data_IF_293521849143
#
_entry.id   IF_293521849143
#
_cell.length_a   1.000
_cell.length_b   1.000
_cell.length_c   1.000
_cell.angle_alpha   90.00
_cell.angle_beta   90.00
_cell.angle_gamma   90.00
#
_symmetry.space_group_name_H-M   'P 1'
#
loop_
_entity.id
_entity.type
_entity.pdbx_description
1 polymer ?
#
# COMPACT_ATOMS: atom_id res chain seq x y z
N UNK A 1 -9.44 -13.50 -4.69
CA UNK A 1 -8.77 -12.23 -5.25
C UNK A 1 -7.30 -12.36 -4.38
N UNK A 2 -6.62 -11.43 -5.08
CA UNK A 2 -5.47 -10.71 -4.51
C UNK A 2 -5.54 -9.32 -4.17
N UNK A 3 -5.31 -9.24 -3.14
CA UNK A 3 -5.42 -7.88 -2.68
C UNK A 3 -3.93 -7.19 -2.14
N UNK A 4 -3.56 -5.84 -2.72
CA UNK A 4 -1.80 -5.90 -2.70
C UNK A 4 -2.01 -4.37 -1.20
N UNK A 5 -1.01 -4.55 -0.38
CA UNK A 5 -1.06 -3.25 0.48
C UNK A 5 0.89 -2.83 -0.11
N UNK A 6 0.48 -2.11 -0.58
CA UNK A 6 1.85 -1.20 -0.70
C UNK A 6 2.08 0.03 -0.42
N UNK A 7 3.26 0.43 0.44
CA UNK A 7 3.93 1.51 0.85
C UNK A 7 4.48 1.89 -0.01
N UNK A 8 4.62 2.72 -0.83
CA UNK A 8 5.79 3.52 -1.65
C UNK A 8 6.89 4.12 -0.68
N UNK A 9 8.22 3.70 -1.56
CA UNK A 9 9.33 3.75 -0.32
C UNK A 9 10.24 4.94 -1.25
N UNK A 10 10.42 5.63 -0.52
CA UNK A 10 11.15 7.61 -0.71
C UNK A 10 10.46 7.67 -1.94
N UNK A 11 10.37 9.28 -1.66
CA UNK A 11 9.57 9.93 -2.78
C UNK A 11 10.34 10.55 -4.12
N UNK A 12 11.63 9.93 -4.39
CA UNK A 12 12.08 10.39 -5.34
C UNK A 12 11.81 9.21 -6.38
N UNK A 13 12.13 8.26 -5.67
CA UNK A 13 11.30 6.58 -6.52
C UNK A 13 10.07 6.56 -7.00
N UNK A 14 9.27 7.16 -5.85
CA UNK A 14 7.51 6.91 -6.03
C UNK A 14 7.48 7.75 -7.35
N UNK A 15 7.86 8.89 -7.46
CA UNK A 15 7.67 10.16 -8.43
C UNK A 15 8.45 9.83 -9.89
N UNK A 16 9.60 8.72 -9.60
CA UNK A 16 10.49 8.65 -10.91
C UNK A 16 9.80 7.45 -11.68
N UNK A 17 9.39 6.20 -10.56
CA UNK A 17 8.59 5.36 -11.36
C UNK A 17 7.12 5.49 -11.56
N UNK A 18 6.54 6.63 -11.47
CA UNK A 18 4.86 6.31 -11.26
C UNK A 18 4.54 5.82 -11.84
N UNK A 19 4.68 6.19 -13.72
CA UNK A 19 3.90 5.26 -13.90
C UNK A 19 3.52 3.88 -13.91
N UNK A 20 5.04 3.47 -13.93
CA UNK A 20 5.39 2.20 -13.88
C UNK A 20 4.64 1.43 -12.47
N UNK A 21 4.70 1.89 -11.57
CA UNK A 21 3.83 1.56 -10.14
C UNK A 21 2.30 1.79 -10.16
N UNK A 22 1.67 2.68 -11.01
CA UNK A 22 0.37 2.47 -11.58
C UNK A 22 -0.19 1.51 -12.55
N UNK A 23 0.80 0.83 -13.38
CA UNK A 23 0.93 -0.34 -14.16
C UNK A 23 0.76 -1.36 -13.08
N UNK A 24 1.63 -1.34 -12.75
CA UNK A 24 1.80 -2.60 -11.85
C UNK A 24 0.79 -2.59 -10.77
N UNK A 25 0.27 -1.76 -9.92
CA UNK A 25 -0.54 -1.65 -9.10
C UNK A 25 -2.38 -1.84 -9.36
N UNK A 26 -2.27 -1.85 -10.57
CA UNK A 26 -3.71 -2.04 -11.26
C UNK A 26 -4.02 -3.70 -11.55
N UNK A 27 -3.09 -3.95 -11.31
CA UNK A 27 -2.84 -5.92 -11.62
C UNK A 27 -3.64 -6.29 -10.52
N UNK A 28 -3.42 -6.44 -8.84
CA UNK A 28 -4.50 -6.98 -7.90
C UNK A 28 -5.44 -6.41 -8.11
N UNK A 29 -6.68 -8.01 -7.49
CA UNK A 29 -8.01 -7.19 -7.61
C UNK A 29 -8.61 -5.91 -6.87
N UNK A 30 -7.84 -5.78 -6.07
CA UNK A 30 -7.71 -4.65 -4.48
C UNK A 30 -6.33 -4.05 -4.22
N UNK A 31 -6.36 -2.97 -4.76
CA UNK A 31 -5.00 -1.98 -4.13
C UNK A 31 -5.14 -1.26 -2.47
N UNK A 32 -3.83 -1.65 -1.51
CA UNK A 32 -4.68 -0.46 -0.51
C UNK A 32 -3.07 0.44 -0.35
N UNK A 33 -3.29 1.24 -0.56
CA UNK A 33 -2.19 2.41 -0.19
C UNK A 33 -1.51 3.06 0.77
N UNK A 34 -0.48 2.67 1.84
CA UNK A 34 -0.58 3.81 2.32
C UNK A 34 0.37 5.36 2.54
N UNK A 35 0.50 5.87 3.16
CA UNK A 35 1.57 7.22 3.05
C UNK A 35 3.15 6.68 2.34
N UNK A 36 3.69 7.57 1.84
CA UNK A 36 5.00 7.29 1.27
C UNK A 36 6.12 6.83 2.37
N UNK A 37 7.06 6.08 2.83
CA UNK A 37 7.76 5.77 3.30
C UNK A 37 9.25 6.81 3.17
N UNK A 38 9.33 8.22 3.94
CA UNK A 38 10.70 9.22 2.86
C UNK A 38 11.68 8.63 3.31
N UNK A 39 11.86 7.99 4.39
CA UNK A 39 13.38 7.39 5.08
C UNK A 39 14.01 8.42 5.22
N UNK A 40 15.31 9.12 4.77
CA UNK A 40 16.03 10.16 4.84
C UNK A 40 16.15 11.27 4.14
N UNK A 41 15.22 10.72 3.22
CA UNK A 41 14.47 12.57 2.10
C UNK A 41 13.71 12.82 2.55
N UNK A 42 14.05 14.52 2.87
CA UNK A 42 12.65 15.31 3.17
C UNK A 42 11.52 15.08 2.30
N UNK A 43 10.33 15.93 3.11
CA UNK A 43 8.86 15.41 2.58
C UNK A 43 8.90 16.26 1.88
N UNK A 44 8.11 15.46 0.77
CA UNK A 44 8.40 16.39 -1.11
C UNK A 44 6.39 16.25 -1.46
N UNK A 45 6.06 17.40 -0.94
CA UNK A 45 4.88 17.73 -1.28
C UNK A 45 4.15 17.70 -2.76
N UNK A 46 5.38 17.07 -3.57
CA UNK A 46 4.55 16.87 -5.24
C UNK A 46 4.28 15.49 -5.44
N UNK A 47 4.66 14.71 -4.57
CA UNK A 47 4.14 13.47 -4.58
C UNK A 47 3.53 12.47 -3.48
N UNK A 48 2.49 11.96 -3.83
CA UNK A 48 1.68 11.63 -2.59
C UNK A 48 0.97 10.12 -2.95
N UNK A 49 0.64 9.61 -2.09
CA UNK A 49 -0.15 8.14 -2.56
C UNK A 49 -1.20 8.44 -2.95
N UNK A 50 -1.62 9.45 -2.23
CA UNK A 50 -3.34 9.68 -2.72
C UNK A 50 -3.46 10.00 -5.12
N UNK A 51 -2.11 10.50 -4.94
CA UNK A 51 -1.81 10.58 -6.95
C UNK A 51 -1.77 9.20 -7.28
N UNK A 52 -1.52 8.40 -6.86
CA UNK A 52 -1.15 7.13 -7.36
C UNK A 52 -2.93 6.07 -7.21
N UNK A 53 -2.98 6.35 -6.20
CA UNK A 53 -4.49 5.82 -5.98
C UNK A 53 -5.60 6.61 -6.92
N UNK A 54 -5.36 8.28 -7.14
CA UNK A 54 -6.19 8.68 -7.93
C UNK A 54 -5.74 7.93 -9.83
N UNK A 55 -4.81 7.30 -9.90
CA UNK A 55 -4.85 6.57 -11.00
C UNK A 55 -5.12 5.15 -11.25
N UNK A 56 -5.62 4.88 -9.74
CA UNK A 56 -5.44 3.15 -9.60
C UNK A 56 -7.33 2.93 -9.32
N UNK A 57 -8.51 2.71 -10.14
CA UNK A 57 -9.68 2.86 -10.05
C UNK A 57 -9.85 1.84 -8.57
N UNK A 58 -10.63 1.65 -7.74
CA UNK A 58 -10.86 1.09 -6.85
C UNK A 58 -10.21 0.98 -6.21
N UNK A 59 -8.79 1.80 -5.81
CA UNK A 59 -8.07 1.47 -5.14
C UNK A 59 -8.07 2.27 -3.48
N UNK A 60 -7.75 1.30 -2.28
CA UNK A 60 -8.14 2.20 -1.06
C UNK A 60 -7.33 2.87 -0.66
N UNK A 61 -7.23 4.24 -0.01
CA UNK A 61 -6.55 4.80 0.26
C UNK A 61 -6.17 4.48 1.92
N UNK A 62 -5.11 4.88 2.66
CA UNK A 62 -5.13 4.29 4.12
C UNK A 62 -3.82 5.60 4.94
N UNK A 63 -4.42 5.83 5.68
CA UNK A 63 -3.01 7.12 6.72
C UNK A 63 -2.32 6.22 7.40
N UNK A 64 -2.03 4.62 8.01
CA UNK A 64 -1.03 3.97 8.46
C UNK A 64 -1.15 3.14 8.02
N UNK A 65 -0.01 2.24 8.95
CA UNK A 65 0.21 0.62 8.38
C UNK A 65 -1.38 0.01 9.61
N UNK A 66 -1.43 0.85 10.53
CA UNK A 66 -2.87 0.03 11.23
C UNK A 66 -3.87 0.20 10.63
N UNK A 67 -4.02 1.33 9.93
CA UNK A 67 -5.18 1.24 9.24
C UNK A 67 -5.20 0.03 7.75
N UNK A 68 -4.64 0.14 7.36
CA UNK A 68 -4.01 -1.25 6.38
C UNK A 68 -4.66 -2.49 6.33
N UNK A 69 -4.08 -2.81 8.03
CA UNK A 69 -4.35 -4.03 8.55
C UNK A 69 -5.83 -4.24 8.95
N UNK A 70 -5.95 -2.93 9.44
CA UNK A 70 -7.95 -2.92 9.65
C UNK A 70 -8.93 -3.25 8.68
N UNK A 71 -8.23 -2.26 7.27
CA UNK A 71 -9.29 -2.39 6.60
C UNK A 71 -9.02 -3.99 5.56
N UNK A 72 -7.72 -4.59 5.69
CA UNK A 72 -7.59 -6.43 5.53
C UNK A 72 -8.55 -7.05 6.23
N UNK A 73 -8.44 -6.92 7.64
CA UNK A 73 -8.89 -7.58 8.56
C UNK A 73 -10.71 -7.52 8.40
N UNK A 74 -11.05 -6.76 8.13
CA UNK A 74 -12.44 -6.41 7.81
C UNK A 74 -13.05 -6.54 6.47
N UNK A 75 -12.18 -6.41 5.58
CA UNK A 75 -12.79 -6.82 4.44
C UNK A 75 -12.36 -8.21 3.25
N UNK A 76 -11.34 -8.83 3.54
CA UNK A 76 -11.04 -10.16 3.12
C UNK A 76 -11.36 -11.04 3.49
N UNK A 77 -11.40 -11.87 2.39
CA UNK A 77 -12.50 -13.27 2.64
C UNK A 77 -11.80 -13.97 2.63
N UNK A 78 -12.11 -15.79 3.05
CA UNK A 78 -12.10 -16.76 2.76
C UNK A 78 -11.47 -16.67 1.20
N UNK A 79 -10.09 -17.36 0.74
CA UNK A 79 -9.78 -17.82 -0.46
C UNK A 79 -8.94 -16.89 -1.36
N UNK A 80 -8.89 -15.41 -0.08
CA UNK A 80 -8.16 -13.78 -0.80
C UNK A 80 -6.48 -14.34 -0.24
N UNK A 81 -5.60 -13.81 -1.68
CA UNK A 81 -4.12 -14.00 -1.40
C UNK A 81 -3.92 -12.43 -0.84
N UNK A 82 -3.15 -12.33 0.77
CA UNK A 82 -3.23 -11.20 0.78
C UNK A 82 -1.46 -10.70 0.70
N UNK A 83 -0.70 -9.87 -0.25
CA UNK A 83 0.57 -9.40 -0.27
C UNK A 83 0.93 -7.76 0.53
N UNK A 84 2.34 -8.11 0.86
CA UNK A 84 2.54 -6.70 1.59
C UNK A 84 4.09 -6.47 0.27
N UNK A 85 4.06 -5.20 -0.12
CA UNK A 85 4.65 -4.82 -1.13
C UNK A 85 5.41 -3.75 -0.48
N UNK A 86 6.82 -3.57 -0.66
CA UNK A 86 7.48 -2.22 -0.10
C UNK A 86 9.06 -2.37 0.84
N UNK A 87 9.88 -1.39 0.49
CA UNK A 87 11.28 -2.01 1.24
C UNK A 87 11.10 -1.15 2.91
N UNK A 88 10.26 -0.72 3.49
CA UNK A 88 10.14 -0.16 4.77
C UNK A 88 9.71 -1.33 5.85
N UNK A 89 8.49 -0.01 5.73
CA UNK A 89 7.66 -1.03 7.69
C UNK A 89 6.69 -1.58 7.14
N UNK A 90 6.41 -1.54 5.94
CA UNK A 90 5.06 -2.38 5.63
C UNK A 90 4.73 -3.78 5.94
N UNK A 91 5.99 -4.83 6.63
CA UNK A 91 5.84 -6.16 7.02
C UNK A 91 5.14 -6.02 8.22
N UNK A 92 5.39 -5.13 9.05
CA UNK A 92 4.96 -4.31 10.41
C UNK A 92 2.95 -4.71 10.13
N UNK A 93 2.32 -4.36 8.48
CA UNK A 93 1.24 -4.65 8.63
C UNK A 93 0.82 -5.67 8.48
N UNK A 94 1.92 -6.89 8.25
CA UNK A 94 1.43 -8.12 7.87
C UNK A 94 1.32 -8.92 8.75
N UNK A 95 2.48 -8.78 10.16
CA UNK A 95 1.80 -9.23 11.25
C UNK A 95 0.89 -8.95 12.27
N UNK A 96 0.57 -7.61 12.01
CA UNK A 96 -0.80 -6.87 12.48
C UNK A 96 -2.14 -7.68 11.91
N UNK A 97 -2.00 -8.28 10.74
CA UNK A 97 -3.06 -8.60 10.46
C UNK A 97 -3.30 -10.20 10.58
N UNK A 98 -2.01 -10.87 10.70
CA UNK A 98 -2.51 -12.21 11.44
C UNK A 98 -2.35 -12.29 12.49
N UNK A 99 -1.79 -11.58 13.89
CA UNK A 99 -1.84 -11.45 14.88
C UNK A 99 -3.26 -11.40 15.78
N UNK A 100 -4.39 -11.17 15.23
CA UNK A 100 -5.65 -11.75 15.87
C UNK A 100 -5.90 -13.11 15.58
N UNK A 101 -5.40 -14.15 14.45
CA UNK A 101 -5.45 -15.23 14.20
C UNK A 101 -4.46 -16.18 15.01
N UNK A 102 -3.70 -15.79 15.96
CA UNK A 102 -3.27 -16.70 16.98
C UNK A 102 -3.66 -17.16 17.93
#
# INVERSE_FOLDING_TARGET
>A
RLIAVHQPFTYSRTKMLFNDFVDVLKIPDITVLTPIMGSREPNDPTITSAMLAAQIPGSVLVNSLQEAADWVKQNAQPGDLVITLGCGDIYKASKMMVADNQ
#
